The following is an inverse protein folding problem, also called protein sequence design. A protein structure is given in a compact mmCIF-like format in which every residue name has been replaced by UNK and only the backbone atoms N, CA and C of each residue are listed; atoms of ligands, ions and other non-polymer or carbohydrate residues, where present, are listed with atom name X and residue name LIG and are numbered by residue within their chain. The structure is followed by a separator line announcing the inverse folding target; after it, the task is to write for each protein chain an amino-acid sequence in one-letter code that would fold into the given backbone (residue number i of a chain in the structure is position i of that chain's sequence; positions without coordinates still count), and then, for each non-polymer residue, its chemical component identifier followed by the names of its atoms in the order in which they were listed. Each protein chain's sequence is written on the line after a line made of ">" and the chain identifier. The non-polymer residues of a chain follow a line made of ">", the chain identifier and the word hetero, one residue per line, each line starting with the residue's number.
data_IF_513267513209
#
_entry.id   IF_513267513209
#
_cell.length_a   1.000
_cell.length_b   1.000
_cell.length_c   1.000
_cell.angle_alpha   90.00
_cell.angle_beta   90.00
_cell.angle_gamma   90.00
#
_symmetry.space_group_name_H-M   'P 1'
#
loop_
_entity.id
_entity.type
_entity.pdbx_description
1 polymer ?
#
# COMPACT_ATOMS: atom_id res chain seq x y z
N UNK A 1 18.44 8.69 -12.66
CA UNK A 1 17.59 7.16 -12.22
C UNK A 1 15.69 7.82 -12.48
N UNK A 2 15.26 7.26 -12.78
CA UNK A 2 13.78 7.57 -12.95
C UNK A 2 13.23 6.86 -12.39
N UNK A 3 11.90 6.96 -10.99
CA UNK A 3 11.19 5.96 -10.45
C UNK A 3 10.00 6.16 -11.02
N UNK A 4 9.05 5.21 -10.74
CA UNK A 4 7.59 5.16 -10.44
C UNK A 4 7.13 4.75 -9.41
N UNK A 5 6.94 5.85 -8.64
CA UNK A 5 5.61 5.14 -7.42
C UNK A 5 4.79 4.83 -7.54
N UNK A 6 4.01 3.90 -7.44
CA UNK A 6 2.81 3.16 -7.33
C UNK A 6 1.89 3.63 -6.48
N UNK A 7 0.68 4.08 -6.47
CA UNK A 7 -0.49 4.08 -5.15
C UNK A 7 -1.64 3.71 -5.32
N UNK A 8 -2.40 3.11 -4.35
CA UNK A 8 -3.47 2.25 -4.78
C UNK A 8 -4.68 4.10 -4.64
N UNK A 9 -4.45 4.65 -3.34
CA UNK A 9 -5.30 5.77 -3.20
C UNK A 9 -4.41 7.34 -3.22
N UNK A 10 -5.35 7.98 -3.25
CA UNK A 10 -4.63 9.39 -3.27
C UNK A 10 -3.93 9.64 -1.98
N UNK A 11 -4.91 9.44 -1.33
CA UNK A 11 -4.73 9.63 0.57
C UNK A 11 -2.83 8.99 0.76
N UNK A 12 -2.88 7.62 0.30
CA UNK A 12 -1.31 7.69 0.02
C UNK A 12 -0.50 7.79 0.27
N UNK A 13 -0.43 8.55 -0.75
CA UNK A 13 0.43 9.41 -1.72
C UNK A 13 0.95 10.90 -0.94
N UNK A 14 -0.34 10.93 -0.66
CA UNK A 14 -0.82 12.71 -0.57
C UNK A 14 0.30 13.78 0.53
N UNK A 15 1.25 12.77 1.51
CA UNK A 15 2.23 13.90 2.23
C UNK A 15 3.52 13.61 1.65
N UNK A 16 3.78 12.95 0.53
CA UNK A 16 4.56 12.38 -0.27
C UNK A 16 4.67 13.51 -1.38
N UNK A 17 3.44 13.31 -2.42
CA UNK A 17 3.55 14.37 -3.23
C UNK A 17 3.71 16.16 -2.71
N UNK A 18 3.82 15.99 -1.64
CA UNK A 18 4.23 17.67 -0.93
C UNK A 18 5.58 17.59 -1.35
N UNK A 19 6.08 16.39 -0.73
CA UNK A 19 8.14 16.22 -0.47
C UNK A 19 8.66 16.52 -2.39
N UNK A 20 7.66 15.45 -3.21
CA UNK A 20 8.08 15.37 -4.17
C UNK A 20 7.51 16.00 -5.75
N UNK A 21 6.75 17.18 -5.11
CA UNK A 21 6.35 17.66 -6.15
C UNK A 21 6.96 18.65 -7.01
N UNK A 22 6.88 18.98 -8.66
CA UNK A 22 8.02 18.44 -10.19
C UNK A 22 9.29 18.17 -9.71
N UNK A 23 9.67 17.27 -9.42
CA UNK A 23 11.14 16.62 -9.15
C UNK A 23 11.49 15.89 -10.21
N UNK A 24 12.01 16.32 -11.21
CA UNK A 24 12.59 15.45 -12.77
C UNK A 24 12.79 14.25 -12.49
N UNK A 25 12.21 12.98 -13.07
CA UNK A 25 12.61 12.42 -13.02
C UNK A 25 11.73 10.94 -11.63
N UNK A 26 10.91 11.61 -11.27
CA UNK A 26 9.62 11.23 -10.30
C UNK A 26 8.19 11.05 -10.55
N UNK A 27 7.60 10.27 -11.10
CA UNK A 27 6.40 9.83 -11.45
C UNK A 27 5.63 9.15 -10.69
N UNK A 28 3.83 9.75 -10.30
CA UNK A 28 3.43 9.09 -9.42
C UNK A 28 2.23 8.43 -10.31
N UNK A 29 1.84 7.11 -10.09
CA UNK A 29 0.54 6.34 -10.84
C UNK A 29 -0.87 6.12 -9.62
N UNK A 30 -1.48 6.74 -9.51
CA UNK A 30 -3.18 6.36 -8.75
C UNK A 30 -3.22 4.86 -9.42
N UNK A 31 -3.06 4.14 -9.00
CA UNK A 31 -3.61 2.53 -9.68
C UNK A 31 -4.99 2.19 -9.66
N UNK A 32 -5.67 2.40 -8.75
CA UNK A 32 -6.84 2.12 -7.63
C UNK A 32 -6.64 0.93 -7.27
N UNK A 33 -7.54 0.28 -6.24
CA UNK A 33 -7.42 -0.64 -5.40
C UNK A 33 -7.42 -1.99 -6.46
N UNK A 34 -6.74 -2.93 -6.18
CA UNK A 34 -7.11 -4.50 -6.15
C UNK A 34 -5.53 -4.57 -7.63
N UNK A 35 -5.51 -6.12 -7.91
CA UNK A 35 -4.70 -6.80 -8.83
C UNK A 35 -4.92 -5.58 -10.28
N UNK A 36 -6.30 -5.67 -10.68
CA UNK A 36 -6.80 -5.84 -12.08
C UNK A 36 -6.83 -3.94 -12.63
N UNK A 37 -6.95 -3.48 -11.43
CA UNK A 37 -6.71 -1.44 -11.39
C UNK A 37 -5.45 -1.31 -11.41
N UNK A 38 -4.62 -2.29 -10.93
CA UNK A 38 -3.26 -1.70 -10.71
C UNK A 38 -2.39 -2.10 -12.14
N UNK A 39 -2.44 -3.59 -12.61
CA UNK A 39 -2.04 -3.87 -13.56
C UNK A 39 -2.53 -3.19 -14.59
N UNK A 40 -3.68 -3.02 -15.08
CA UNK A 40 -4.41 -1.62 -16.28
C UNK A 40 -3.47 -0.61 -16.08
N UNK A 41 -3.43 0.12 -15.25
CA UNK A 41 -2.66 1.63 -14.70
C UNK A 41 -0.90 1.35 -14.93
N UNK A 42 -0.39 0.34 -14.84
CA UNK A 42 1.04 -0.13 -14.72
C UNK A 42 1.30 0.04 -15.98
N UNK A 43 0.78 -1.25 -16.64
CA UNK A 43 0.71 -1.11 -18.54
C UNK A 43 0.41 0.03 -19.49
N UNK A 44 -0.41 0.78 -18.99
CA UNK A 44 -0.76 1.87 -19.53
C UNK A 44 0.47 3.14 -19.45
N UNK A 45 0.87 3.23 -17.95
CA UNK A 45 2.12 3.93 -17.69
C UNK A 45 3.11 3.45 -18.65
N UNK A 46 3.23 2.32 -18.25
CA UNK A 46 4.96 1.74 -19.15
C UNK A 46 4.29 1.37 -20.26
N UNK A 47 3.50 2.00 -20.93
CA UNK A 47 2.96 1.55 -22.69
C UNK A 47 4.09 2.99 -23.77
N UNK A 48 4.64 4.13 -22.77
CA UNK A 48 5.27 4.93 -23.04
C UNK A 48 6.12 5.80 -22.22
N UNK A 49 6.82 5.17 -21.56
CA UNK A 49 7.55 5.16 -20.19
C UNK A 49 8.12 4.24 -19.85
N UNK A 50 9.65 4.12 -19.49
CA UNK A 50 10.73 3.16 -19.44
C UNK A 50 11.44 3.70 -18.07
N UNK A 51 10.92 3.62 -16.52
CA UNK A 51 11.35 3.79 -15.44
C UNK A 51 12.98 3.33 -14.88
N UNK A 52 13.68 3.64 -14.51
CA UNK A 52 14.96 2.48 -14.20
C UNK A 52 14.13 2.08 -12.50
N UNK A 53 13.05 2.20 -12.18
CA UNK A 53 12.87 1.35 -10.83
C UNK A 53 11.70 1.52 -10.88
N UNK A 54 10.64 0.55 -10.13
CA UNK A 54 9.48 1.04 -9.94
C UNK A 54 8.71 0.68 -7.99
N UNK A 55 8.26 1.43 -7.72
CA UNK A 55 8.25 1.33 -6.38
C UNK A 55 6.48 0.94 -5.92
N UNK A 56 6.30 -0.65 -5.74
CA UNK A 56 4.85 -0.02 -5.21
C UNK A 56 4.15 0.22 -3.90
N UNK A 57 3.63 0.96 -4.12
CA UNK A 57 3.83 1.66 -2.94
C UNK A 57 2.14 1.49 -1.67
N UNK A 58 1.95 1.99 -0.52
CA UNK A 58 0.67 2.70 0.03
C UNK A 58 0.37 1.70 1.40
N UNK A 59 -0.84 1.38 1.62
CA UNK A 59 -0.95 0.91 3.05
C UNK A 59 -1.08 -0.64 2.88
N UNK A 60 -0.44 -0.91 4.38
CA UNK A 60 -0.95 -2.88 4.45
C UNK A 60 -1.33 -2.66 5.88
N UNK A 61 -2.74 -3.93 6.02
CA UNK A 61 -2.80 -4.70 6.94
C UNK A 61 -1.54 -5.16 7.69
N UNK A 62 -1.34 -5.12 8.94
CA UNK A 62 -0.63 -6.01 9.62
C UNK A 62 -1.43 -7.60 9.39
N UNK A 63 -0.26 -8.69 9.21
CA UNK A 63 -0.61 -9.73 10.27
C UNK A 63 0.49 -10.45 10.59
N UNK A 64 1.75 -10.06 11.34
CA UNK A 64 2.57 -10.15 12.01
C UNK A 64 2.32 -9.27 13.47
N UNK A 65 1.99 -9.86 14.76
CA UNK A 65 1.69 -9.25 15.73
C UNK A 65 2.95 -8.32 16.04
N UNK A 66 4.08 -8.51 15.50
CA UNK A 66 5.08 -7.54 15.84
C UNK A 66 5.31 -5.97 15.27
N UNK A 67 4.25 -6.20 13.94
CA UNK A 67 4.09 -4.95 12.81
C UNK A 67 3.58 -4.07 14.13
N UNK A 68 3.67 -3.00 13.99
CA UNK A 68 3.07 -1.75 14.79
C UNK A 68 2.43 -0.60 13.65
N UNK A 69 1.50 -0.28 13.87
CA UNK A 69 0.61 1.09 13.04
C UNK A 69 1.92 2.13 12.68
N UNK A 70 2.35 2.67 11.52
CA UNK A 70 3.05 3.46 11.00
C UNK A 70 4.56 2.65 10.62
N UNK A 71 4.65 1.12 10.70
CA UNK A 71 6.08 0.49 10.46
C UNK A 71 5.91 0.72 9.14
N UNK A 72 7.14 0.91 8.80
CA UNK A 72 7.23 0.74 7.03
C UNK A 72 8.03 -0.52 6.93
N UNK A 73 7.40 -1.04 5.88
CA UNK A 73 7.81 -2.61 5.24
C UNK A 73 8.05 -2.86 4.21
N UNK A 74 8.91 -3.76 3.57
CA UNK A 74 9.56 -3.87 2.51
C UNK A 74 9.35 -4.79 2.12
N UNK A 75 9.64 -5.62 0.73
CA UNK A 75 9.67 -6.73 0.15
C UNK A 75 10.91 -6.56 -1.57
N UNK A 76 11.93 -6.80 -1.51
CA UNK A 76 12.32 -7.13 -2.54
C UNK A 76 13.23 -8.09 -2.88
N UNK A 77 12.53 -8.55 -4.54
CA UNK A 77 12.83 -10.02 -5.11
C UNK A 77 14.27 -10.33 -5.52
N UNK A 78 15.06 -9.26 -5.37
CA UNK A 78 16.75 -9.37 -5.58
C UNK A 78 17.53 -8.84 -4.50
N UNK A 79 17.72 -9.87 -3.25
CA UNK A 79 18.55 -9.27 -2.25
C UNK A 79 20.07 -8.37 -2.43
N UNK A 80 20.63 -7.58 -1.69
CA UNK A 80 21.74 -6.58 -1.72
C UNK A 80 21.62 -5.95 -2.69
N UNK A 81 20.46 -4.93 -3.12
CA UNK A 81 19.95 -4.52 -3.97
C UNK A 81 20.55 -2.83 -3.33
N UNK A 82 21.11 -1.71 -4.29
CA UNK A 82 21.01 -0.77 -3.33
C UNK A 82 19.53 0.11 -2.61
N UNK A 83 18.96 -0.34 -3.20
CA UNK A 83 17.42 0.48 -2.74
C UNK A 83 17.00 -0.19 -1.62
N UNK A 84 17.48 -2.05 -1.15
CA UNK A 84 17.65 -2.65 0.17
C UNK A 84 18.22 -1.82 0.86
N UNK A 85 19.71 -1.73 0.63
CA UNK A 85 20.01 -0.68 1.29
C UNK A 85 19.75 0.59 1.77
N UNK A 86 19.08 1.25 1.08
CA UNK A 86 18.52 2.63 1.71
C UNK A 86 17.49 2.39 2.24
N UNK A 87 16.44 1.27 2.15
CA UNK A 87 15.38 1.35 3.10
C UNK A 87 15.66 0.98 4.47
N UNK A 88 16.60 0.28 4.50
CA UNK A 88 17.22 -0.01 5.62
C UNK A 88 17.63 0.96 6.86
N UNK A 89 18.30 1.64 5.92
CA UNK A 89 19.25 2.83 6.45
C UNK A 89 17.82 3.55 6.74
N UNK A 90 16.83 4.26 5.94
CA UNK A 90 15.52 4.51 6.16
C UNK A 90 14.86 4.18 7.53
N UNK A 91 15.27 2.51 8.02
CA UNK A 91 14.21 2.52 9.05
C UNK A 91 13.38 1.43 8.59
N UNK A 92 13.28 0.95 7.39
CA UNK A 92 11.84 0.05 6.91
C UNK A 92 12.69 -1.34 7.19
N UNK A 93 11.38 -1.96 7.39
CA UNK A 93 11.65 -3.68 7.73
C UNK A 93 11.52 -4.44 6.91
N UNK A 94 11.83 -5.43 6.25
CA UNK A 94 11.77 -6.42 5.91
C UNK A 94 10.88 -6.91 6.05
N UNK A 95 10.13 -7.48 5.25
CA UNK A 95 8.73 -8.48 5.19
C UNK A 95 8.35 -9.29 4.17
N UNK A 96 7.24 -10.39 4.22
CA UNK A 96 6.39 -10.97 3.84
C UNK A 96 5.11 -10.56 3.17
N UNK A 97 4.32 -10.36 1.95
CA UNK A 97 3.67 -9.86 2.08
C UNK A 97 2.28 -11.16 1.24
N UNK A 98 1.55 -10.79 1.36
CA UNK A 98 0.14 -11.68 0.62
C UNK A 98 -0.58 -10.72 0.04
N UNK A 99 -0.56 -10.67 -1.24
CA UNK A 99 -1.47 -10.41 -2.27
C UNK A 99 -2.90 -10.66 -2.25
N UNK A 100 -3.89 -10.40 -1.25
CA UNK A 100 -4.83 -10.68 -1.20
C UNK A 100 -6.20 -10.00 -2.24
N UNK A 101 -7.07 -11.11 -2.97
CA UNK A 101 -8.59 -9.91 -3.63
C UNK A 101 -9.05 -9.25 -3.01
N UNK A 102 -9.34 -9.08 -1.20
CA UNK A 102 -10.02 -8.76 -0.63
C UNK A 102 -9.19 -8.25 0.82
N UNK A 103 -9.72 -6.66 1.24
CA UNK A 103 -9.18 -6.34 2.35
C UNK A 103 -9.61 -7.43 3.58
N UNK A 104 -8.91 -7.68 4.17
CA UNK A 104 -9.12 -8.64 5.49
C UNK A 104 -9.23 -7.63 6.61
N UNK A 105 -10.67 -7.72 7.44
CA UNK A 105 -11.10 -6.68 8.10
C UNK A 105 -11.41 -7.16 9.38
N UNK A 106 -11.33 -8.32 9.76
CA UNK A 106 -10.97 -9.02 11.07
C UNK A 106 -10.11 -9.48 11.52
N UNK A 107 -9.57 -9.11 12.47
CA UNK A 107 -8.39 -10.35 13.78
C UNK A 107 -8.12 -11.59 13.22
N UNK A 108 -9.63 -12.53 13.27
CA UNK A 108 -9.63 -13.66 12.64
C UNK A 108 -9.50 -14.06 11.43
N UNK A 109 -9.67 -13.08 9.92
CA UNK A 109 -9.11 -13.06 8.86
C UNK A 109 -7.61 -12.97 9.39
N UNK A 110 -6.57 -12.07 9.73
CA UNK A 110 -5.13 -11.60 9.74
C UNK A 110 -4.87 -12.81 10.01
N UNK A 111 -5.24 -13.34 11.28
CA UNK A 111 -4.41 -15.03 11.79
C UNK A 111 -5.10 -15.84 10.73
N UNK A 112 -6.04 -15.94 9.95
CA UNK A 112 -6.01 -17.16 9.33
C UNK A 112 -5.20 -17.06 8.02
N UNK A 113 -4.75 -15.73 7.51
CA UNK A 113 -4.28 -15.14 6.25
C UNK A 113 -2.55 -15.79 6.70
N UNK A 114 -2.11 -15.18 7.99
CA UNK A 114 -0.76 -15.22 8.44
C UNK A 114 -0.67 -16.82 8.55
N UNK A 115 -1.27 -17.83 9.08
CA UNK A 115 -1.31 -19.10 9.32
C UNK A 115 -1.21 -19.61 8.35
N UNK A 116 -1.79 -19.53 6.94
CA UNK A 116 -1.36 -20.08 5.64
C UNK A 116 -0.87 -19.58 4.77
N UNK A 117 -0.03 -18.27 4.84
CA UNK A 117 0.80 -17.81 3.84
C UNK A 117 1.75 -17.64 4.65
N UNK A 118 2.25 -17.28 5.77
CA UNK A 118 3.24 -17.16 6.89
C UNK A 118 3.79 -15.61 6.23
N UNK A 119 2.86 -14.80 5.81
CA UNK A 119 3.17 -13.51 5.75
C UNK A 119 2.86 -12.71 6.97
N UNK A 120 3.85 -11.74 6.29
CA UNK A 120 3.41 -10.75 7.73
C UNK A 120 2.94 -9.28 7.66
N UNK A 121 2.43 -9.06 6.34
CA UNK A 121 1.27 -7.89 6.03
C UNK A 121 0.79 -8.48 4.67
N UNK A 122 -0.28 -8.04 4.59
CA UNK A 122 -1.73 -8.21 3.66
C UNK A 122 -1.70 -7.20 2.84
N UNK A 123 -1.47 -6.63 1.37
CA UNK A 123 -2.23 -5.71 0.46
C UNK A 123 -3.13 -5.83 -0.83
N UNK A 124 -3.26 -5.56 -1.87
CA UNK A 124 -3.49 -5.83 -3.04
C UNK A 124 -3.64 -5.81 -4.05
N UNK A 125 -2.40 -5.01 -4.60
CA UNK A 125 -1.28 -4.70 -6.05
C UNK A 125 -0.08 -5.72 -6.05
N UNK A 126 0.50 -5.80 -4.91
CA UNK A 126 1.73 -5.66 -5.52
C UNK A 126 2.07 -6.82 -6.29
N UNK A 127 1.40 -8.02 -6.79
CA UNK A 127 1.60 -9.09 -7.26
C UNK A 127 1.36 -9.14 -8.76
N UNK A 128 0.24 -7.87 -9.30
CA UNK A 128 0.10 -7.73 -10.13
C UNK A 128 1.40 -6.59 -10.81
N UNK A 129 1.33 -5.12 -9.81
CA UNK A 129 2.24 -4.37 -10.23
C UNK A 129 4.07 -5.52 -10.42
N UNK A 130 4.78 -6.08 -9.63
CA UNK A 130 5.61 -7.03 -10.16
C UNK A 130 5.32 -7.82 -11.38
N UNK A 131 4.61 -8.76 -11.66
CA UNK A 131 4.28 -9.29 -12.69
C UNK A 131 4.51 -8.59 -14.12
N UNK A 132 3.74 -6.74 -13.96
CA UNK A 132 3.79 -6.41 -15.60
C UNK A 132 5.80 -6.08 -15.01
N UNK A 133 6.49 -5.57 -14.28
CA UNK A 133 7.32 -4.95 -13.74
C UNK A 133 8.16 -6.32 -14.72
N UNK A 134 8.24 -7.49 -14.17
CA UNK A 134 8.99 -8.87 -14.79
C UNK A 134 8.98 -8.95 -16.08
N UNK A 135 8.01 -9.00 -16.42
CA UNK A 135 7.38 -9.10 -17.88
C UNK A 135 8.43 -7.60 -19.44
N UNK A 136 8.93 -6.80 -18.56
CA UNK A 136 9.38 -5.85 -18.81
C UNK A 136 11.33 -5.39 -18.77
N UNK A 137 11.25 -6.41 -17.74
CA UNK A 137 12.35 -6.09 -16.96
C UNK A 137 13.07 -5.34 -15.95
N UNK A 138 11.76 -4.67 -15.43
CA UNK A 138 12.04 -2.86 -14.86
C UNK A 138 12.12 -4.17 -13.20
N UNK A 139 13.01 -3.06 -12.85
CA UNK A 139 13.09 -3.75 -10.85
C UNK A 139 11.71 -3.39 -10.44
N UNK A 140 11.50 -4.30 -9.73
CA UNK A 140 10.17 -3.53 -8.73
C UNK A 140 10.63 -4.42 -6.85
N UNK A 141 9.76 -3.12 -6.32
CA UNK A 141 10.30 -3.44 -5.10
C UNK A 141 8.52 -2.94 -4.22
N UNK A 142 8.16 -3.60 -3.03
CA UNK A 142 6.97 -3.20 -2.45
C UNK A 142 7.65 -2.30 -1.34
N UNK A 143 6.94 -1.29 -1.02
CA UNK A 143 6.89 -0.48 0.20
C UNK A 143 5.81 -0.33 0.58
N UNK A 144 5.61 -0.71 1.72
CA UNK A 144 4.13 -0.40 2.83
C UNK A 144 4.68 -0.36 3.79
N UNK A 145 3.45 0.80 4.56
CA UNK A 145 3.12 1.00 5.61
C UNK A 145 2.06 0.53 6.40
N UNK A 146 2.31 -0.09 7.72
CA UNK A 146 0.79 -0.70 8.26
C UNK A 146 0.72 0.26 8.84
N UNK A 147 -1.27 -0.13 8.43
CA UNK A 147 -2.01 1.05 8.29
C UNK A 147 -3.08 0.45 9.44
N UNK A 148 -3.04 -0.85 9.73
CA UNK A 148 -3.65 -1.11 10.99
C UNK A 148 -2.93 -3.13 11.39
N UNK A 149 -3.31 -2.93 12.59
CA UNK A 149 -2.44 -4.00 12.83
C UNK A 149 -3.31 -5.42 13.17
N UNK A 150 -2.19 -6.76 13.36
CA UNK A 150 -2.64 -7.78 13.29
C UNK A 150 -3.86 -8.10 14.53
N UNK A 151 -4.19 -7.24 15.56
CA UNK A 151 -4.86 -7.43 17.03
C UNK A 151 -6.40 -6.56 16.66
N UNK A 152 -6.21 -5.55 15.42
CA UNK A 152 -7.12 -5.39 15.41
C UNK A 152 -8.06 -5.30 13.99
N UNK A 153 -9.71 -5.13 14.71
CA UNK A 153 -10.72 -5.40 13.51
C UNK A 153 -10.99 -3.88 13.09
N UNK A 154 -11.27 -3.94 11.51
CA UNK A 154 -11.58 -2.36 10.79
C UNK A 154 -13.13 -2.31 11.36
N UNK A 155 -13.45 -0.65 11.34
CA UNK A 155 -14.96 -0.30 11.92
C UNK A 155 -15.99 -0.76 11.22
N UNK A 156 -15.78 -0.48 9.98
CA UNK A 156 -16.83 -1.57 8.76
C UNK A 156 -16.36 -2.47 7.38
N UNK A 157 -16.72 -3.27 7.59
CA UNK A 157 -16.66 -4.40 6.37
C UNK A 157 -16.45 -3.33 4.95
N UNK A 158 -15.18 -2.92 4.39
CA UNK A 158 -15.09 -2.33 3.48
C UNK A 158 -15.24 -3.06 2.20
N UNK A 159 -14.93 -3.66 2.15
CA UNK A 159 -15.29 -4.97 0.93
C UNK A 159 -17.15 -4.98 0.81
N UNK A 160 -17.67 -5.15 1.81
CA UNK A 160 -19.42 -4.64 1.36
C UNK A 160 -19.24 -3.13 0.73
N UNK A 161 -18.84 -2.13 1.09
CA UNK A 161 -18.95 -0.69 0.72
C UNK A 161 -18.28 -0.51 -0.77
N UNK A 162 -17.33 -1.71 -1.23
CA UNK A 162 -16.75 -1.55 -2.68
C UNK A 162 -18.01 -1.56 -3.58
N UNK A 163 -17.24 -0.79 -4.90
CA UNK A 163 -18.06 -0.97 -6.06
C UNK A 163 -17.77 -2.43 -6.73
N UNK A 164 -17.72 -2.92 -7.74
CA UNK A 164 -17.23 -3.91 -8.83
C UNK A 164 -16.01 -3.46 -8.95
N UNK A 165 -15.57 -1.72 -9.24
CA UNK A 165 -14.14 -1.72 -9.81
C UNK A 165 -13.58 -1.39 -8.84
N UNK A 166 -13.81 -2.04 -7.86
CA UNK A 166 -13.09 -1.99 -6.03
C UNK A 166 -12.87 -0.50 -5.79
N UNK A 167 -13.24 0.48 -5.84
CA UNK A 167 -13.91 2.03 -5.44
C UNK A 167 -14.88 1.62 -4.48
N UNK A 168 -14.59 2.92 -3.00
CA UNK A 168 -15.11 2.80 -2.30
C UNK A 168 -17.16 3.62 -3.23
N UNK A 169 -17.71 3.07 -2.42
CA UNK A 169 -19.58 3.41 -2.56
C UNK A 169 -19.97 4.20 -1.68
N UNK A 170 -19.45 5.67 -2.16
CA UNK A 170 -20.11 6.75 -0.99
C UNK A 170 -21.52 6.56 -0.85
N UNK A 171 -21.91 6.29 -1.42
CA UNK A 171 -23.74 5.97 -1.05
C UNK A 171 -23.84 5.02 0.14
N UNK A 172 -23.24 3.21 -0.04
CA UNK A 172 -23.33 2.81 1.09
C UNK A 172 -22.28 2.83 2.08
N UNK A 173 -21.46 4.07 1.74
CA UNK A 173 -20.91 4.11 3.16
C UNK A 173 -21.71 5.49 3.85
N UNK A 174 -22.27 6.29 3.45
CA UNK A 174 -23.30 7.34 4.13
C UNK A 174 -24.48 6.49 4.92
N UNK A 175 -24.86 5.20 4.28
CA UNK A 175 -25.85 4.61 4.90
C UNK A 175 -25.63 3.72 6.08
N UNK A 176 -24.30 3.09 5.65
CA UNK A 176 -23.61 2.66 6.97
C UNK A 176 -23.69 3.17 8.33
N UNK A 177 -22.73 4.59 8.02
CA UNK A 177 -22.49 5.68 8.75
C UNK A 177 -24.61 5.82 10.03
N UNK A 178 -25.42 6.13 8.63
CA UNK A 178 -26.59 6.41 9.06
C UNK A 178 -27.31 5.14 9.81
N UNK A 179 -27.09 3.99 9.71
CA UNK A 179 -27.54 2.97 10.11
C UNK A 179 -26.40 2.43 11.48
N UNK A 180 -25.75 2.99 11.78
CA UNK A 180 -24.30 2.95 12.71
C UNK A 180 -23.46 4.03 13.56
N UNK A 181 -24.42 5.21 14.19
CA UNK A 181 -23.81 6.31 14.76
C UNK A 181 -22.65 6.20 15.06
N UNK A 182 -22.80 5.06 15.81
CA UNK A 182 -21.59 4.81 17.37
C UNK A 182 -20.09 4.57 16.50
N UNK A 183 -20.45 4.35 15.34
CA UNK A 183 -18.78 3.75 14.68
C UNK A 183 -18.34 5.02 13.58
N UNK A 184 -18.96 5.86 14.41
CA UNK A 184 -18.56 7.54 13.58
C UNK A 184 -16.88 7.75 14.27
N UNK A 185 -16.88 7.49 15.62
CA UNK A 185 -15.74 8.05 16.14
C UNK A 185 -14.51 6.83 15.64
N UNK A 186 -14.88 5.96 15.56
CA UNK A 186 -13.71 4.79 14.82
C UNK A 186 -13.05 5.09 13.76
N UNK A 187 -14.20 5.28 12.51
CA UNK A 187 -14.06 5.91 11.52
C UNK A 187 -13.18 7.20 11.38
N UNK A 188 -13.01 8.12 12.44
CA UNK A 188 -12.18 9.36 12.50
C UNK A 188 -10.79 8.66 13.19
N UNK A 189 -10.93 8.04 13.86
CA UNK A 189 -9.90 7.46 14.41
C UNK A 189 -8.81 6.44 13.29
N UNK A 190 -9.72 5.61 12.18
CA UNK A 190 -9.33 4.96 11.35
C UNK A 190 -8.49 6.04 10.49
N UNK A 191 -9.33 7.28 10.18
CA UNK A 191 -8.68 8.32 9.60
C UNK A 191 -7.63 9.12 9.82
N UNK A 192 -7.03 9.30 11.17
CA UNK A 192 -5.82 9.58 12.13
C UNK A 192 -5.13 8.58 11.52
N UNK A 193 -5.68 7.52 11.64
CA UNK A 193 -4.66 5.80 11.89
C UNK A 193 -3.79 6.11 10.57
N UNK A 194 -4.31 6.47 9.32
CA UNK A 194 -4.27 6.03 8.11
C UNK A 194 -3.38 7.59 7.65
N UNK A 195 -3.91 8.47 8.55
CA UNK A 195 -2.82 9.81 7.98
C UNK A 195 -1.53 9.90 8.57
N UNK A 196 -1.39 9.48 9.61
CA UNK A 196 -0.19 9.09 10.58
C UNK A 196 0.45 7.96 9.31
N UNK A 197 0.61 6.82 9.28
CA UNK A 197 1.10 5.63 8.41
C UNK A 197 1.28 6.55 7.15
N UNK A 198 0.50 7.32 6.24
CA UNK A 198 1.11 7.89 4.77
C UNK A 198 2.00 9.27 5.46
N UNK A 199 2.45 9.72 6.52
CA UNK A 199 3.26 10.70 6.49
C UNK A 199 4.42 9.81 7.06
N UNK A 200 4.49 8.40 7.80
CA UNK A 200 5.69 7.63 8.06
C UNK A 200 6.38 6.97 6.42
N UNK A 201 5.50 6.16 5.86
CA UNK A 201 5.56 6.22 4.57
C UNK A 201 6.26 7.31 3.65
N UNK A 202 5.98 8.23 3.50
CA UNK A 202 6.34 9.71 2.73
C UNK A 202 7.82 9.71 3.60
N UNK A 203 8.06 9.68 4.68
CA UNK A 203 9.68 9.98 5.08
C UNK A 203 10.19 8.88 4.71
N UNK A 204 10.14 8.01 4.92
CA UNK A 204 10.94 6.76 4.01
C UNK A 204 11.03 6.97 2.79
N UNK A 205 9.90 7.10 2.14
CA UNK A 205 10.10 7.28 0.21
C UNK A 205 11.17 8.53 0.15
N UNK A 206 11.04 9.60 0.89
CA UNK A 206 11.60 10.92 1.01
C UNK A 206 13.44 10.57 0.76
N UNK A 207 13.56 9.86 1.66
CA UNK A 207 15.01 9.06 1.63
C UNK A 207 15.41 8.26 0.40
N UNK A 208 14.95 7.49 0.15
CA UNK A 208 14.92 6.39 -1.04
C UNK A 208 15.16 7.31 -2.39
N UNK A 209 14.16 8.39 -2.44
CA UNK A 209 14.21 9.29 -4.11
C UNK A 209 15.33 10.28 -3.62
N UNK A 210 15.54 10.69 -2.65
CA UNK A 210 16.73 11.90 -2.92
C UNK A 210 18.08 11.51 -2.43
N UNK A 211 18.51 10.37 -1.51
CA UNK A 211 19.28 10.38 -1.36
C UNK A 211 19.94 9.18 -1.86
#
# INVERSE_FOLDING_TARGET
>A
MSILLCFALKEEAAPFRKIAADQPGIFTVFTGIGRQNAEKSVRSFLATNSPDLVLTCGFAGGLNPELKLGDVVFEVQSPKSKVESQLFAAGAKPAKFFCADRIATTIAEKKKLRAESGADAVEMESAAIHAVCDERGIPCVTVRVISDTASEDLPLDFNALAKPDKNLDYGKLAWAIAKSPGKIGALIELQKKTSFAAEQLAAVLDKIVFD
#
